data_IF_134102157808
#
_entry.id   IF_134102157808
#
_cell.length_a   1.000
_cell.length_b   1.000
_cell.length_c   1.000
_cell.angle_alpha   90.00
_cell.angle_beta   90.00
_cell.angle_gamma   90.00
#
_symmetry.space_group_name_H-M   'P 1'
#
loop_
_entity.id
_entity.type
_entity.pdbx_description
1 polymer ?
#
# COMPACT_ATOMS: atom_id res chain seq x y z
N UNK A 1 1.32 15.52 -9.16
CA UNK A 1 0.33 16.08 -10.82
C UNK A 1 -0.29 14.81 -11.18
N UNK A 2 0.83 14.27 -11.61
CA UNK A 2 -0.15 12.94 -12.52
C UNK A 2 -1.46 11.83 -11.96
N UNK A 3 -1.30 11.59 -11.17
CA UNK A 3 -2.21 10.91 -10.20
C UNK A 3 -3.68 12.15 -10.43
N UNK A 4 -3.78 13.27 -9.83
CA UNK A 4 -4.64 14.28 -9.93
C UNK A 4 -5.33 14.22 -11.16
N UNK A 5 -4.82 14.36 -11.63
CA UNK A 5 -4.36 15.10 -13.30
C UNK A 5 -5.61 13.51 -14.43
N UNK A 6 -5.25 12.45 -13.98
CA UNK A 6 -5.66 11.28 -14.15
C UNK A 6 -6.92 11.01 -13.20
N UNK A 7 -7.55 11.32 -12.09
CA UNK A 7 -8.28 10.94 -11.27
C UNK A 7 -8.83 12.17 -11.81
N UNK A 8 -9.23 13.06 -12.24
CA UNK A 8 -9.91 14.41 -12.72
C UNK A 8 -10.15 14.28 -14.23
N UNK A 9 -9.80 13.14 -15.24
CA UNK A 9 -10.10 12.87 -16.60
C UNK A 9 -11.19 11.79 -16.59
N UNK A 10 -11.30 10.62 -15.23
CA UNK A 10 -11.63 9.37 -15.63
C UNK A 10 -12.43 9.28 -13.97
N UNK A 11 -12.98 10.43 -13.71
CA UNK A 11 -13.54 10.40 -11.97
C UNK A 11 -15.20 9.89 -12.32
N UNK A 12 -16.10 9.68 -13.44
CA UNK A 12 -16.91 9.03 -13.17
C UNK A 12 -17.04 8.01 -13.67
N UNK A 13 -16.22 7.01 -14.08
CA UNK A 13 -15.64 5.89 -14.44
C UNK A 13 -15.00 5.12 -12.93
N UNK A 14 -14.23 6.06 -12.27
CA UNK A 14 -13.51 5.86 -10.83
C UNK A 14 -14.42 5.74 -10.08
N UNK A 15 -15.31 6.78 -10.43
CA UNK A 15 -16.45 6.47 -9.04
C UNK A 15 -17.50 5.20 -9.41
N UNK A 16 -17.76 4.83 -10.18
CA UNK A 16 -18.71 3.36 -10.53
C UNK A 16 -17.77 2.52 -10.47
N UNK A 17 -16.62 2.35 -10.72
CA UNK A 17 -16.22 1.12 -11.30
C UNK A 17 -14.50 0.83 -10.16
N UNK A 18 -14.28 1.71 -9.52
CA UNK A 18 -13.22 1.44 -8.91
C UNK A 18 -13.34 0.58 -7.61
N UNK A 19 -12.67 -0.73 -7.59
CA UNK A 19 -12.62 -1.75 -6.33
C UNK A 19 -11.56 -1.13 -5.37
N UNK A 20 -10.40 -0.72 -5.82
CA UNK A 20 -9.29 -0.74 -4.99
C UNK A 20 -8.31 0.18 -5.61
N UNK A 21 -7.80 1.20 -5.05
CA UNK A 21 -6.48 1.56 -5.00
C UNK A 21 -5.09 1.07 -4.51
N UNK A 22 -4.33 0.65 -4.89
CA UNK A 22 -2.88 -0.25 -4.37
C UNK A 22 -1.93 1.02 -4.87
N UNK A 23 -1.13 1.94 -4.11
CA UNK A 23 -0.03 2.49 -4.16
C UNK A 23 1.06 2.09 -3.48
N UNK A 24 2.15 1.86 -4.42
CA UNK A 24 3.65 1.21 -3.87
C UNK A 24 4.36 2.83 -3.57
N UNK A 25 4.64 3.21 -2.20
CA UNK A 25 5.73 4.44 -2.38
C UNK A 25 6.47 4.04 -1.41
N UNK A 26 7.86 4.46 -2.03
CA UNK A 26 8.80 4.32 -0.95
C UNK A 26 9.36 2.90 -0.60
N UNK A 27 8.52 2.04 -0.78
CA UNK A 27 8.64 0.80 -0.04
C UNK A 27 9.82 -0.71 -0.52
N UNK A 28 10.94 0.23 -1.01
CA UNK A 28 12.23 0.10 -0.21
C UNK A 28 12.19 0.61 1.03
N UNK A 29 12.97 -0.71 1.57
CA UNK A 29 13.82 -0.80 3.32
C UNK A 29 14.97 -0.37 3.22
N UNK A 30 15.10 1.02 4.45
CA UNK A 30 16.78 1.16 4.28
C UNK A 30 16.85 0.21 6.00
N UNK A 31 17.26 -0.60 6.17
CA UNK A 31 17.78 -1.25 7.15
C UNK A 31 18.76 -0.49 8.55
N UNK A 32 18.88 0.27 7.85
CA UNK A 32 19.64 0.93 8.75
C UNK A 32 18.80 1.82 9.79
N UNK A 33 17.97 2.45 9.10
CA UNK A 33 16.91 3.39 9.34
C UNK A 33 15.75 2.41 10.12
N UNK A 34 15.35 1.51 9.29
CA UNK A 34 14.04 1.28 9.86
C UNK A 34 13.82 0.37 8.81
N UNK A 35 13.26 -1.01 9.62
CA UNK A 35 13.26 -2.67 9.04
C UNK A 35 12.11 -2.95 8.84
N UNK A 36 11.15 -2.11 7.79
CA UNK A 36 9.73 -2.00 8.17
C UNK A 36 8.79 -1.69 7.21
N UNK A 37 7.76 -2.21 6.31
CA UNK A 37 7.43 -1.92 5.54
C UNK A 37 5.61 -1.50 6.53
N UNK A 38 4.91 -0.67 6.05
CA UNK A 38 3.82 0.14 6.77
C UNK A 38 2.62 -0.31 5.67
N UNK A 39 1.99 -0.42 5.80
CA UNK A 39 0.76 -0.57 4.67
C UNK A 39 -0.63 -0.15 5.60
N UNK A 40 -0.92 1.13 5.32
CA UNK A 40 -2.64 1.86 5.37
C UNK A 40 -3.46 1.66 4.60
N UNK A 41 -4.89 1.08 4.92
CA UNK A 41 -5.72 0.94 4.23
C UNK A 41 -7.08 1.41 4.61
N UNK A 42 -8.35 2.16 4.14
CA UNK A 42 -9.34 2.46 4.40
C UNK A 42 -10.39 1.93 4.24
N UNK A 43 -10.34 0.57 4.34
CA UNK A 43 -11.16 -0.80 4.61
C UNK A 43 -10.77 -1.34 5.41
N UNK A 44 -11.39 -2.00 6.57
CA UNK A 44 -10.96 -3.23 7.39
C UNK A 44 -11.26 -4.31 6.44
N UNK A 45 -12.39 -4.53 5.69
CA UNK A 45 -12.18 -6.20 5.14
C UNK A 45 -10.94 -6.23 4.33
N UNK A 46 -10.13 -5.14 3.58
CA UNK A 46 -8.92 -5.63 3.14
C UNK A 46 -8.14 -5.49 3.81
N UNK A 47 -7.70 -4.57 4.48
CA UNK A 47 -6.26 -4.65 5.58
C UNK A 47 -6.67 -6.08 6.47
N UNK A 48 -7.71 -6.80 6.91
CA UNK A 48 -7.78 -7.85 7.57
C UNK A 48 -7.48 -9.07 6.55
N UNK A 49 -7.87 -8.65 5.29
CA UNK A 49 -6.74 -10.07 4.47
C UNK A 49 -5.54 -9.51 3.96
N UNK A 50 -4.89 -8.73 4.03
CA UNK A 50 -3.43 -8.40 3.81
C UNK A 50 -3.20 -8.98 5.35
N UNK A 51 -3.43 -8.56 6.56
CA UNK A 51 -2.91 -8.99 7.67
C UNK A 51 -2.57 -10.22 7.65
N UNK A 52 -3.74 -11.34 7.44
CA UNK A 52 -3.43 -12.75 7.08
C UNK A 52 -2.60 -13.20 6.44
N UNK A 53 -2.02 -12.76 5.18
CA UNK A 53 -1.40 -13.05 3.69
C UNK A 53 0.44 -12.47 5.08
N UNK A 54 0.14 -11.21 5.41
CA UNK A 54 1.86 -10.93 6.37
C UNK A 54 1.64 -11.62 6.87
N UNK A 55 0.46 -12.70 7.95
CA UNK A 55 0.55 -13.60 8.82
C UNK A 55 1.68 -14.52 8.49
N UNK A 56 1.00 -15.08 7.41
CA UNK A 56 1.49 -16.54 6.63
C UNK A 56 2.73 -16.00 5.79
N UNK A 57 2.97 -14.78 5.32
CA UNK A 57 4.44 -14.35 4.41
C UNK A 57 5.07 -14.65 5.79
N UNK A 58 5.28 -14.38 6.75
CA UNK A 58 6.31 -14.39 8.11
C UNK A 58 6.23 -16.46 8.80
N UNK A 59 5.72 -16.65 8.49
CA UNK A 59 5.32 -18.37 8.80
C UNK A 59 6.17 -18.97 7.53
N UNK A 60 6.34 -18.40 6.36
CA UNK A 60 6.84 -19.40 4.88
C UNK A 60 8.21 -18.18 4.43
N UNK A 61 8.50 -17.19 4.70
CA UNK A 61 9.37 -16.75 4.57
C UNK A 61 10.14 -16.21 5.56
N UNK A 62 10.58 -16.99 6.87
CA UNK A 62 11.39 -16.95 7.83
C UNK A 62 12.20 -16.04 7.87
N UNK A 63 13.09 -15.78 7.56
CA UNK A 63 14.43 -15.27 7.17
C UNK A 63 14.15 -13.78 6.77
N UNK A 64 13.10 -13.71 5.84
CA UNK A 64 12.53 -12.68 5.19
C UNK A 64 12.21 -11.45 6.15
N UNK A 65 11.21 -12.08 7.02
CA UNK A 65 10.52 -11.78 8.28
C UNK A 65 10.97 -11.67 9.62
N UNK A 66 12.16 -12.03 9.36
CA UNK A 66 13.06 -11.69 10.36
C UNK A 66 14.01 -10.40 10.21
N UNK A 67 14.08 -9.70 9.09
CA UNK A 67 14.75 -9.09 8.66
C UNK A 67 13.80 -7.55 8.48
N UNK A 68 12.58 -7.68 7.79
CA UNK A 68 11.90 -6.83 7.49
C UNK A 68 10.12 -6.99 8.13
N UNK A 69 9.75 -6.03 9.07
CA UNK A 69 8.44 -6.04 9.64
C UNK A 69 7.68 -5.42 8.96
N UNK A 70 6.44 -5.89 8.86
CA UNK A 70 5.33 -5.44 7.86
C UNK A 70 4.14 -5.27 8.75
N UNK A 71 3.93 -3.91 9.13
CA UNK A 71 2.27 -3.69 9.34
C UNK A 71 1.52 -2.90 8.84
N UNK A 72 0.53 -3.45 9.61
CA UNK A 72 -0.86 -3.04 8.64
C UNK A 72 -2.26 -2.65 9.39
N UNK A 73 -2.22 -1.44 9.07
CA UNK A 73 -3.27 -0.27 9.61
C UNK A 73 -4.26 -0.08 9.01
N UNK A 74 -5.63 -0.51 9.38
CA UNK A 74 -6.81 0.36 9.63
C UNK A 74 -7.05 1.85 9.81
N UNK A 75 -7.30 2.90 8.70
CA UNK A 75 -6.99 4.16 9.31
C UNK A 75 -8.55 4.67 8.49
N UNK A 76 -8.73 5.67 8.76
CA UNK A 76 -9.93 6.15 8.02
C UNK A 76 -9.85 7.14 7.18
N UNK A 77 -10.86 7.16 6.17
CA UNK A 77 -10.19 8.20 4.37
C UNK A 77 -9.70 8.95 5.27
N UNK A 78 -10.47 9.52 6.05
CA UNK A 78 -9.93 11.19 6.52
C UNK A 78 -8.30 11.05 7.30
N UNK A 79 -7.78 10.29 7.84
CA UNK A 79 -6.48 9.86 8.21
C UNK A 79 -6.03 9.60 7.67
N UNK A 80 -6.24 9.07 5.95
CA UNK A 80 -5.26 8.60 4.81
C UNK A 80 -4.52 9.45 4.80
N UNK A 81 -2.52 9.40 4.45
CA UNK A 81 -1.60 10.24 3.86
C UNK A 81 -2.20 10.89 2.37
N UNK A 82 -1.69 11.98 2.23
CA UNK A 82 -2.05 12.94 1.35
C UNK A 82 -0.99 13.31 0.85
N UNK A 83 0.58 12.66 0.99
CA UNK A 83 1.92 13.04 0.16
C UNK A 83 2.12 12.06 -0.85
N UNK A 84 1.16 11.49 -1.55
CA UNK A 84 1.34 10.74 -2.46
C UNK A 84 0.37 10.24 -3.38
N UNK A 85 0.46 8.89 -4.56
CA UNK A 85 -0.24 9.46 -5.74
C UNK A 85 -1.81 8.37 -5.75
N UNK A 86 -1.67 7.95 -4.12
CA UNK A 86 -3.39 7.37 -3.34
C UNK A 86 -3.80 8.53 -3.37
N UNK A 87 -3.98 9.70 -2.98
CA UNK A 87 -4.32 10.51 -2.47
C UNK A 87 -5.44 11.28 -3.60
N UNK A 88 -5.51 11.53 -4.87
CA UNK A 88 -6.69 11.98 -5.43
C UNK A 88 -7.79 10.97 -5.30
N UNK A 89 -7.34 9.67 -5.11
CA UNK A 89 -8.58 8.37 -5.14
C UNK A 89 -8.77 8.62 -3.90
N UNK A 90 -8.68 9.04 -2.87
CA UNK A 90 -9.24 8.42 -1.39
C UNK A 90 -10.06 9.93 -1.50
N UNK A 91 -9.51 11.20 -1.52
CA UNK A 91 -10.24 12.21 -1.37
C UNK A 91 -11.30 13.11 -2.24
N UNK A 92 -10.91 12.33 -3.51
CA UNK A 92 -11.99 12.95 -4.86
C UNK A 92 -12.86 11.81 -5.23
N UNK A 93 -12.41 10.71 -5.02
CA UNK A 93 -13.04 9.50 -5.43
C UNK A 93 -13.91 8.65 -4.66
N UNK A 94 -13.01 8.55 -3.03
CA UNK A 94 -13.72 7.61 -1.98
C UNK A 94 -14.83 8.87 -1.38
N UNK A 95 -16.05 8.43 -1.37
CA UNK A 95 -17.02 9.66 -0.97
C UNK A 95 -16.79 9.17 0.19
N UNK A 96 -16.74 9.94 1.20
CA UNK A 96 -16.98 10.02 2.52
C UNK A 96 -17.89 10.22 3.15
N UNK A 97 -18.20 8.78 3.85
CA UNK A 97 -19.80 8.40 4.37
C UNK A 97 -19.89 9.20 5.76
N UNK A 98 -21.37 9.63 5.41
CA UNK A 98 -21.70 10.20 6.49
C UNK A 98 -21.98 9.56 8.09
N UNK A 99 -22.04 8.11 7.69
CA UNK A 99 -22.30 7.18 8.77
C UNK A 99 -21.02 6.17 9.03
N UNK A 100 -19.46 6.52 8.18
CA UNK A 100 -18.41 5.29 8.70
C UNK A 100 -19.48 4.13 8.40
N UNK A 101 -20.28 3.70 7.94
CA UNK A 101 -20.20 2.63 7.32
C UNK A 101 -19.81 2.21 6.35
N UNK A 102 -19.79 2.94 5.22
CA UNK A 102 -18.92 3.00 4.35
C UNK A 102 -17.39 3.46 3.79
N UNK A 103 -17.16 1.79 3.34
CA UNK A 103 -15.46 1.47 3.23
C UNK A 103 -14.83 2.39 2.18
N UNK A 104 -13.73 3.02 2.44
CA UNK A 104 -12.51 3.58 1.05
C UNK A 104 -12.43 2.52 0.27
N UNK A 105 -11.23 3.10 -0.35
CA UNK A 105 -11.16 2.20 -2.15
C UNK A 105 -9.73 2.24 -1.81
N UNK A 106 -8.87 2.16 -0.86
CA UNK A 106 -6.97 2.71 -1.26
C UNK A 106 -6.86 1.50 -0.30
N UNK A 107 -5.91 1.38 -0.72
CA UNK A 107 -4.42 0.69 0.13
C UNK A 107 -3.03 1.25 0.00
N UNK A 108 -1.97 1.68 0.93
CA UNK A 108 -0.48 2.39 0.27
C UNK A 108 0.21 1.55 1.12
N UNK A 109 1.12 1.66 0.73
CA UNK A 109 2.58 0.81 1.24
C UNK A 109 4.09 1.76 1.06
N UNK A 110 3.88 1.81 2.30
CA UNK A 110 5.12 2.89 2.50
C UNK A 110 6.33 1.89 2.98
N UNK A 111 7.55 1.90 2.57
CA UNK A 111 9.09 1.79 3.25
C UNK A 111 9.64 2.50 3.95
N UNK A 112 10.89 2.72 4.29
CA UNK A 112 11.46 3.94 4.77
C UNK A 112 12.38 4.78 4.13
N UNK A 113 12.48 4.54 3.14
CA UNK A 113 13.59 5.08 1.87
C UNK A 113 15.04 4.95 1.93
N UNK A 114 15.50 6.02 1.23
CA UNK A 114 17.00 5.90 1.80
C UNK A 114 17.09 7.54 2.29
N UNK A 115 18.21 7.40 2.52
CA UNK A 115 18.79 9.01 3.35
C UNK A 115 18.95 9.83 2.00
N UNK A 116 19.13 9.39 0.93
CA UNK A 116 19.36 10.02 -0.22
C UNK A 116 18.29 10.55 -0.99
N UNK A 117 16.89 10.02 -0.65
CA UNK A 117 15.29 10.15 -0.76
C UNK A 117 15.24 12.33 -1.37
N UNK A 118 14.94 11.98 -2.71
CA UNK A 118 14.60 13.31 -3.35
C UNK A 118 16.25 13.97 -3.59
N UNK A 119 17.22 13.05 -3.77
CA UNK A 119 18.81 13.84 -4.27
C UNK A 119 19.28 13.61 -5.38
N UNK A 120 20.46 13.82 -5.83
CA UNK A 120 20.99 12.63 -6.87
C UNK A 120 22.01 11.76 -6.41
N UNK A 121 21.61 11.35 -5.30
CA UNK A 121 22.36 10.20 -4.55
C UNK A 121 21.35 9.07 -4.54
N UNK A 122 19.81 9.63 -4.51
CA UNK A 122 19.11 8.52 -5.14
C UNK A 122 19.65 7.44 -6.42
N UNK A 123 20.00 6.87 -6.32
CA UNK A 123 20.65 5.70 -7.78
C UNK A 123 20.08 4.25 -7.44
N UNK A 124 20.48 3.76 -8.38
CA UNK A 124 19.98 2.09 -8.22
C UNK A 124 20.93 1.26 -7.34
N UNK A 125 22.02 1.55 -7.07
CA UNK A 125 22.99 1.13 -6.15
C UNK A 125 22.25 0.97 -4.54
N UNK A 126 21.23 1.94 -4.25
CA UNK A 126 20.55 2.16 -3.12
C UNK A 126 19.20 1.12 -3.18
N UNK A 127 19.49 0.29 -4.13
CA UNK A 127 18.04 -0.48 -4.32
C UNK A 127 18.19 -1.68 -3.65
N UNK A 128 17.05 -2.37 -2.90
CA UNK A 128 17.04 -3.64 -2.37
C UNK A 128 16.08 -4.36 -2.70
N UNK A 129 16.23 -5.97 -3.74
CA UNK A 129 15.90 -6.51 -3.88
C UNK A 129 15.15 -6.87 -2.74
N UNK A 130 15.85 -7.45 -2.15
CA UNK A 130 14.81 -8.18 -0.84
C UNK A 130 13.51 -7.73 -0.52
N UNK A 131 13.86 -6.36 -0.13
CA UNK A 131 13.05 -5.46 0.50
C UNK A 131 11.60 -5.10 -0.07
N UNK A 132 12.01 -4.82 -1.80
CA UNK A 132 10.74 -5.32 -3.04
C UNK A 132 10.11 -6.76 -3.33
N UNK A 133 11.20 -7.57 -2.92
CA UNK A 133 10.41 -9.01 -2.93
C UNK A 133 9.05 -8.85 -1.30
N UNK A 134 9.63 -8.81 -0.33
CA UNK A 134 8.66 -8.37 0.65
C UNK A 134 7.39 -7.71 0.49
N UNK A 135 7.11 -6.24 0.06
CA UNK A 135 6.08 -6.09 -0.80
C UNK A 135 5.51 -6.68 -1.62
N UNK A 136 6.08 -7.25 -2.60
CA UNK A 136 5.74 -7.76 -4.17
C UNK A 136 5.05 -8.96 -3.73
N UNK A 137 5.52 -9.52 -2.48
CA UNK A 137 4.76 -10.81 -1.79
C UNK A 137 3.48 -11.02 -1.60
N UNK A 138 3.56 -10.19 -0.59
CA UNK A 138 2.39 -9.69 -0.01
C UNK A 138 1.05 -8.99 -0.90
N UNK A 139 1.65 -8.19 -1.58
CA UNK A 139 0.50 -7.21 -2.77
C UNK A 139 0.29 -8.19 -3.31
N UNK A 140 1.26 -8.63 -4.00
CA UNK A 140 0.87 -9.54 -5.10
C UNK A 140 -0.09 -10.69 -4.47
N UNK A 141 0.03 -11.20 -3.64
CA UNK A 141 -0.95 -12.49 -3.15
C UNK A 141 -2.16 -11.47 -2.56
N UNK A 142 -2.03 -10.25 -2.30
CA UNK A 142 -3.50 -9.46 -1.77
C UNK A 142 -4.54 -9.33 -3.37
N UNK A 143 -3.62 -9.05 -4.46
CA UNK A 143 -4.14 -9.03 -5.86
C UNK A 143 -4.52 -10.14 -6.24
N UNK A 144 -3.80 -11.38 -6.08
CA UNK A 144 -4.46 -12.59 -6.60
C UNK A 144 -5.69 -13.01 -5.48
N UNK A 145 -5.48 -13.24 -4.43
CA UNK A 145 -7.07 -12.81 -3.66
C UNK A 145 -8.08 -12.34 -4.46
N UNK A 146 -7.70 -11.20 -4.42
CA UNK A 146 -9.24 -10.12 -5.06
C UNK A 146 -9.56 -10.58 -6.54
N UNK A 147 -8.69 -11.19 -7.27
CA UNK A 147 -9.10 -11.89 -8.18
C UNK A 147 -9.49 -13.24 -8.67
N UNK A 148 -9.15 -14.20 -7.11
CA UNK A 148 -9.38 -15.66 -7.71
C UNK A 148 -10.01 -16.21 -6.44
N UNK A 149 -10.36 -14.98 -5.50
CA UNK A 149 -11.15 -15.09 -3.90
C UNK A 149 -10.75 -16.51 -2.94
N UNK A 150 -9.27 -17.11 -4.25
CA UNK A 150 -8.76 -17.91 -2.54
C UNK A 150 -6.98 -17.32 -2.15
N UNK A 151 -6.46 -17.44 -0.92
CA UNK A 151 -5.17 -17.02 -0.81
C UNK A 151 -4.65 -19.00 -0.83
N UNK A 152 -3.96 -18.73 -1.51
CA UNK A 152 -3.09 -20.17 -1.90
C UNK A 152 -1.82 -20.21 -0.98
#
# INVERSE_FOLDING_TARGET
>A
MGSKEWVDKYRNMLSEDLRLNINLDMNHIDLERNNGLTIYGNNPKDTKIVRGISAKFSDVYTDLASKYRVNVNDIPSTAMPYNSDHAPFVYEIDNQPDDGMEYGKALVCYGSGSSEYHTYLDTMDRFNEESLAVSGIILGSFIRYLSYGEIS
#
